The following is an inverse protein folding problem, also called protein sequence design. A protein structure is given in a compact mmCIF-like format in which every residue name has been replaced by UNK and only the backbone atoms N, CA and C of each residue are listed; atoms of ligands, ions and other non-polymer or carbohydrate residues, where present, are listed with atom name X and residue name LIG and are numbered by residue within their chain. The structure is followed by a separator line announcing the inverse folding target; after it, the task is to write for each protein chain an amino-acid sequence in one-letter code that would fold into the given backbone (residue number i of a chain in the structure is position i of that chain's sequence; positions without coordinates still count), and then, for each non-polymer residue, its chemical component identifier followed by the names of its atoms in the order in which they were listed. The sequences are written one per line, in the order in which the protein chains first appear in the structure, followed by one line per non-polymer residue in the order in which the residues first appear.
data_IF_172561153875
#
_entry.id   IF_172561153875
#
_cell.length_a   1.000
_cell.length_b   1.000
_cell.length_c   1.000
_cell.angle_alpha   90.00
_cell.angle_beta   90.00
_cell.angle_gamma   90.00
#
_symmetry.space_group_name_H-M   'P 1'
#
loop_
_entity.id
_entity.type
_entity.pdbx_description
1 polymer ?
#
# COMPACT_ATOMS: atom_id res chain seq x y z
N UNK A 1 19.73 -30.19 9.06
CA UNK A 1 19.37 -29.06 8.30
C UNK A 1 19.27 -28.48 7.17
N UNK A 2 18.64 -29.60 6.17
CA UNK A 2 18.64 -29.18 4.71
C UNK A 2 17.47 -29.46 3.89
N UNK A 3 16.60 -29.29 5.10
CA UNK A 3 14.80 -29.29 5.12
C UNK A 3 14.17 -27.99 4.94
N UNK A 4 15.11 -26.89 5.33
CA UNK A 4 14.48 -25.58 5.27
C UNK A 4 14.63 -24.59 3.94
N UNK A 5 15.46 -25.34 3.03
CA UNK A 5 15.59 -24.54 1.92
C UNK A 5 14.17 -24.21 1.05
N UNK A 6 13.39 -24.95 1.06
CA UNK A 6 12.27 -24.50 -0.04
C UNK A 6 10.99 -24.39 0.70
N UNK A 7 10.47 -23.49 1.60
CA UNK A 7 9.56 -22.94 2.10
C UNK A 7 9.02 -21.41 1.07
N UNK A 8 8.00 -21.82 0.16
CA UNK A 8 7.72 -20.63 -0.72
C UNK A 8 6.44 -20.06 0.79
N UNK A 9 6.99 -18.56 0.76
CA UNK A 9 5.52 -18.02 1.38
C UNK A 9 4.83 -17.43 0.29
N UNK A 10 3.69 -17.54 0.58
CA UNK A 10 2.56 -16.64 -0.41
C UNK A 10 2.37 -15.42 0.20
N UNK A 11 3.06 -14.86 -0.19
CA UNK A 11 2.49 -12.96 0.27
C UNK A 11 1.57 -12.92 -0.78
N UNK A 12 0.24 -12.38 -0.22
CA UNK A 12 -0.95 -11.54 -0.89
C UNK A 12 -0.34 -9.83 -1.37
N UNK A 13 0.16 -10.08 -2.23
CA UNK A 13 0.60 -8.60 -2.81
C UNK A 13 -0.15 -7.96 -3.48
N UNK A 14 -1.25 -7.15 -2.85
CA UNK A 14 -2.34 -5.98 -3.47
C UNK A 14 -1.11 -4.88 -4.55
N UNK A 15 -1.33 -5.72 -5.88
CA UNK A 15 -0.92 -4.40 -6.51
C UNK A 15 -0.47 -4.98 -7.97
N UNK A 16 -1.29 -5.40 -8.91
CA UNK A 16 -1.30 -5.93 -10.46
C UNK A 16 -2.61 -5.78 -10.73
N UNK A 17 -3.05 -5.04 -11.92
CA UNK A 17 -4.43 -4.69 -12.59
C UNK A 17 -3.90 -6.02 -13.84
N UNK A 18 -4.54 -7.23 -13.51
CA UNK A 18 -4.85 -7.95 -15.06
C UNK A 18 -6.27 -8.13 -15.44
N UNK A 19 -6.30 -8.60 -16.66
CA UNK A 19 -7.90 -8.01 -17.54
C UNK A 19 -8.66 -9.06 -17.06
N UNK A 20 -9.87 -9.09 -17.15
CA UNK A 20 -10.23 -10.42 -16.57
C UNK A 20 -11.18 -10.75 -18.02
N UNK A 21 -11.41 -11.95 -18.15
CA UNK A 21 -12.06 -12.25 -19.27
C UNK A 21 -13.65 -12.40 -18.87
N UNK A 22 -14.22 -11.52 -20.20
CA UNK A 22 -15.51 -11.52 -20.14
C UNK A 22 -16.37 -13.08 -20.58
N UNK A 23 -17.34 -13.17 -19.82
CA UNK A 23 -18.14 -14.54 -19.85
C UNK A 23 -19.47 -14.31 -21.07
N UNK A 24 -19.00 -14.71 -21.96
CA UNK A 24 -20.20 -15.21 -22.91
C UNK A 24 -21.35 -15.75 -22.48
N UNK A 25 -22.75 -15.32 -22.55
CA UNK A 25 -23.85 -15.40 -22.62
C UNK A 25 -24.49 -17.17 -22.45
N UNK A 26 -25.53 -17.15 -21.84
CA UNK A 26 -26.84 -18.14 -21.75
C UNK A 26 -27.56 -17.83 -21.20
N UNK A 27 -28.95 -18.01 -22.54
CA UNK A 27 -30.17 -18.08 -22.73
C UNK A 27 -31.40 -17.80 -21.69
N UNK A 28 -32.90 -16.86 -21.53
CA UNK A 28 -33.98 -17.62 -21.46
C UNK A 28 -34.60 -17.25 -20.20
N UNK A 29 -35.21 -16.35 -19.61
CA UNK A 29 -36.26 -16.43 -19.42
C UNK A 29 -37.44 -16.53 -19.77
N UNK A 30 -38.43 -16.90 -18.46
CA UNK A 30 -40.06 -16.38 -19.05
C UNK A 30 -40.98 -15.69 -18.79
N UNK A 31 -41.82 -15.19 -19.31
CA UNK A 31 -42.37 -13.89 -19.12
C UNK A 31 -43.14 -13.70 -17.41
N UNK A 32 -43.16 -12.26 -17.41
CA UNK A 32 -43.35 -12.10 -15.70
C UNK A 32 -45.29 -11.76 -16.17
N UNK A 33 -45.99 -11.58 -15.00
CA UNK A 33 -47.55 -11.32 -15.03
C UNK A 33 -47.40 -9.29 -15.49
N UNK A 34 -48.13 -8.57 -15.45
CA UNK A 34 -47.95 -7.50 -15.74
C UNK A 34 -49.24 -6.35 -14.59
N UNK A 35 -48.34 -5.15 -14.53
CA UNK A 35 -49.34 -4.51 -13.39
C UNK A 35 -48.72 -3.95 -12.16
N UNK A 36 -48.15 -2.70 -12.45
CA UNK A 36 -48.39 -1.79 -10.90
C UNK A 36 -47.80 -0.79 -11.96
N UNK A 37 -48.04 0.75 -11.67
CA UNK A 37 -47.07 1.75 -12.51
C UNK A 37 -46.61 2.36 -10.91
N UNK A 38 -45.30 1.91 -10.93
CA UNK A 38 -44.31 2.94 -10.07
C UNK A 38 -43.72 3.82 -10.36
N UNK A 39 -43.79 5.00 -10.25
CA UNK A 39 -43.82 6.48 -10.13
C UNK A 39 -42.15 6.17 -9.90
N UNK A 40 -41.09 6.82 -11.42
CA UNK A 40 -40.21 7.29 -11.69
C UNK A 40 -39.31 7.67 -10.10
N UNK A 41 -38.63 6.84 -9.14
CA UNK A 41 -37.43 7.32 -8.76
C UNK A 41 -36.19 7.52 -9.45
N UNK A 42 -36.24 9.08 -9.72
CA UNK A 42 -34.83 9.51 -10.05
C UNK A 42 -33.62 8.80 -9.45
N UNK A 43 -33.48 8.00 -10.04
CA UNK A 43 -31.95 7.40 -9.74
C UNK A 43 -31.05 9.24 -9.54
N UNK A 44 -30.21 9.18 -8.33
CA UNK A 44 -29.33 9.66 -7.90
C UNK A 44 -28.44 9.48 -8.58
N UNK A 45 -27.74 10.43 -9.29
CA UNK A 45 -26.29 10.44 -9.98
C UNK A 45 -25.19 9.97 -8.85
N UNK A 46 -24.91 9.24 -8.68
CA UNK A 46 -23.72 8.56 -7.55
C UNK A 46 -22.56 9.50 -7.82
N UNK A 47 -23.11 10.55 -6.74
CA UNK A 47 -21.48 11.71 -6.60
C UNK A 47 -20.44 11.19 -6.29
N UNK A 48 -19.68 10.91 -7.16
CA UNK A 48 -17.91 10.35 -6.28
C UNK A 48 -17.88 11.26 -5.41
N UNK A 49 -17.86 10.58 -4.03
CA UNK A 49 -17.57 11.64 -2.68
C UNK A 49 -16.20 11.50 -2.81
N UNK A 50 -15.42 12.89 -2.74
CA UNK A 50 -14.50 12.99 -2.81
C UNK A 50 -13.10 13.07 -1.41
N UNK A 51 -12.32 11.93 -1.65
CA UNK A 51 -11.58 12.27 -0.19
C UNK A 51 -11.37 13.11 0.97
N UNK A 52 -11.60 14.86 0.44
CA UNK A 52 -11.88 16.12 1.55
C UNK A 52 -13.38 16.31 2.33
N UNK A 53 -14.60 15.19 1.79
CA UNK A 53 -15.87 15.19 2.03
C UNK A 53 -15.12 14.11 3.37
N UNK A 54 -14.92 12.44 2.84
CA UNK A 54 -14.32 11.57 4.17
C UNK A 54 -13.70 12.18 5.17
N UNK A 55 -12.42 13.24 4.79
CA UNK A 55 -12.03 13.55 5.74
C UNK A 55 -13.02 14.58 7.29
N UNK A 56 -13.55 15.41 6.57
CA UNK A 56 -14.59 16.27 7.20
C UNK A 56 -15.46 15.36 7.77
N UNK A 57 -15.89 14.57 7.71
CA UNK A 57 -16.74 13.41 8.22
C UNK A 57 -16.30 12.65 8.94
N UNK A 58 -15.00 11.97 9.25
CA UNK A 58 -14.43 11.49 10.17
C UNK A 58 -14.02 12.27 11.38
N UNK A 59 -13.64 13.91 10.75
CA UNK A 59 -13.50 14.70 11.59
C UNK A 59 -13.99 15.33 12.80
N UNK A 60 -15.43 16.00 12.07
CA UNK A 60 -16.81 16.14 12.72
C UNK A 60 -17.38 14.80 13.37
N UNK A 61 -17.20 13.50 12.92
CA UNK A 61 -17.92 12.66 13.94
C UNK A 61 -17.22 11.68 14.79
N UNK A 62 -15.90 12.12 15.41
CA UNK A 62 -15.03 11.85 15.96
C UNK A 62 -14.41 10.34 15.60
N UNK A 63 -14.17 10.05 14.17
CA UNK A 63 -13.32 8.95 14.00
C UNK A 63 -11.85 8.82 13.70
N UNK A 64 -11.61 10.00 13.59
CA UNK A 64 -9.98 9.91 13.29
C UNK A 64 -9.50 11.66 13.38
N UNK A 65 -8.48 11.35 14.03
CA UNK A 65 -7.73 13.05 14.14
C UNK A 65 -6.47 12.91 14.23
N UNK A 66 -5.86 14.26 13.65
CA UNK A 66 -4.76 14.27 13.38
C UNK A 66 -4.04 14.07 15.07
N UNK A 67 -2.49 13.30 14.72
CA UNK A 67 -2.22 13.19 16.04
C UNK A 67 -1.68 14.41 16.65
N UNK A 68 -1.57 14.83 18.02
CA UNK A 68 -1.27 15.91 18.44
C UNK A 68 -1.44 17.21 17.88
N UNK A 69 -2.70 17.45 17.26
CA UNK A 69 -3.40 18.68 16.08
C UNK A 69 -3.22 19.95 17.17
N UNK A 70 -3.31 19.76 18.85
CA UNK A 70 -3.18 20.85 19.45
C UNK A 70 -1.65 21.57 19.61
N UNK A 71 -0.50 20.96 19.14
CA UNK A 71 0.41 21.37 19.02
C UNK A 71 0.91 21.66 17.12
N UNK A 72 -0.04 21.52 16.50
CA UNK A 72 0.21 21.88 15.02
C UNK A 72 0.40 20.65 14.36
N UNK A 73 -0.14 19.44 15.23
CA UNK A 73 -0.05 17.93 14.15
C UNK A 73 0.93 17.38 13.97
N UNK A 74 1.08 16.36 13.52
CA UNK A 74 2.67 15.62 12.75
C UNK A 74 2.09 14.81 11.82
N UNK A 75 2.73 15.42 11.05
CA UNK A 75 1.82 14.48 9.31
C UNK A 75 2.20 12.67 9.59
N UNK A 76 1.33 12.26 8.79
CA UNK A 76 1.37 11.18 8.51
C UNK A 76 1.04 9.95 10.22
N UNK A 77 0.54 10.69 11.21
CA UNK A 77 0.19 9.74 12.20
C UNK A 77 -1.45 10.26 12.78
N UNK A 78 -1.98 9.38 13.13
CA UNK A 78 -2.95 9.56 12.98
C UNK A 78 -3.96 9.12 14.75
N UNK A 79 -4.67 9.49 15.62
CA UNK A 79 -5.21 9.30 16.36
C UNK A 79 -7.11 8.83 16.18
N UNK A 80 -7.62 7.10 16.53
CA UNK A 80 -8.88 6.77 16.57
C UNK A 80 -9.08 7.64 17.53
N UNK A 81 -10.70 8.57 17.28
CA UNK A 81 -11.44 8.83 18.07
C UNK A 81 -12.34 7.97 18.62
N UNK A 82 -13.44 8.36 19.63
CA UNK A 82 -14.58 7.52 20.14
C UNK A 82 -15.25 6.51 19.29
N UNK A 83 -15.65 6.63 18.02
CA UNK A 83 -16.33 6.37 17.12
C UNK A 83 -14.72 5.11 15.85
N UNK A 84 -14.41 6.01 16.17
CA UNK A 84 -12.94 5.41 15.07
C UNK A 84 -12.66 3.86 16.02
N UNK A 85 -12.54 4.44 17.44
CA UNK A 85 -11.85 3.14 18.21
C UNK A 85 -12.68 2.08 18.20
N UNK A 86 -13.81 2.04 18.21
CA UNK A 86 -14.89 0.89 18.08
C UNK A 86 -14.90 0.45 17.10
N UNK A 87 -14.97 1.48 15.29
CA UNK A 87 -15.11 0.46 14.71
C UNK A 87 -13.98 -0.51 14.14
N UNK A 88 -12.79 0.51 14.83
CA UNK A 88 -11.65 -0.55 15.14
C UNK A 88 -11.58 -2.02 15.39
N UNK A 89 -11.84 -2.01 16.70
CA UNK A 89 -12.26 -3.23 17.52
C UNK A 89 -13.22 -3.95 16.52
N UNK A 90 -13.93 -3.66 16.57
CA UNK A 90 -14.93 -4.41 15.75
C UNK A 90 -14.75 -4.65 14.74
N UNK A 91 -13.47 -4.14 13.83
CA UNK A 91 -13.22 -5.06 12.04
C UNK A 91 -12.24 -5.94 13.02
N UNK A 92 -11.17 -5.76 13.64
CA UNK A 92 -10.00 -6.27 14.02
C UNK A 92 -10.72 -8.29 14.53
N UNK A 93 -11.62 -8.01 16.17
CA UNK A 93 -12.81 -9.17 16.32
C UNK A 93 -13.19 -9.75 15.45
N UNK A 94 -13.97 -9.06 14.68
CA UNK A 94 -14.30 -9.98 13.29
C UNK A 94 -13.49 -10.66 12.83
N UNK A 95 -12.25 -9.69 12.24
CA UNK A 95 -11.44 -10.65 11.27
C UNK A 95 -10.56 -11.93 12.03
N UNK A 96 -10.17 -11.43 13.14
CA UNK A 96 -9.95 -12.91 14.63
C UNK A 96 -10.52 -13.79 14.76
N UNK A 97 -11.98 -13.49 14.94
CA UNK A 97 -13.12 -14.55 15.08
C UNK A 97 -13.45 -15.28 13.69
N UNK A 98 -13.30 -14.99 12.52
CA UNK A 98 -12.93 -15.74 11.45
C UNK A 98 -12.16 -16.12 11.07
N UNK A 99 -10.69 -15.83 10.83
CA UNK A 99 -9.13 -16.46 11.03
C UNK A 99 -8.55 -17.14 12.20
N UNK A 100 -9.46 -17.13 12.73
CA UNK A 100 -8.31 -17.93 13.82
C UNK A 100 -9.35 -18.60 14.88
N UNK A 101 -10.79 -18.36 14.85
CA UNK A 101 -11.21 -19.15 16.00
C UNK A 101 -12.25 -20.00 14.68
N UNK A 102 -12.34 -19.29 13.19
CA UNK A 102 -13.49 -19.82 12.29
C UNK A 102 -13.28 -21.35 11.99
N UNK A 103 -14.06 -22.16 11.66
CA UNK A 103 -14.04 -23.84 11.55
C UNK A 103 -14.42 -23.88 9.77
N UNK A 104 -13.20 -23.89 9.33
CA UNK A 104 -12.93 -23.83 7.62
C UNK A 104 -12.57 -25.30 7.02
N UNK A 105 -12.77 -25.65 5.99
CA UNK A 105 -12.45 -26.48 5.42
C UNK A 105 -11.87 -26.16 4.30
N UNK A 106 -10.04 -26.51 4.26
CA UNK A 106 -9.85 -26.22 2.82
C UNK A 106 -9.53 -26.89 1.66
N UNK A 107 -9.44 -26.57 0.72
CA UNK A 107 -9.68 -27.42 -0.65
C UNK A 107 -9.18 -28.79 -0.67
N UNK A 108 -8.10 -29.17 -0.25
CA UNK A 108 -7.89 -30.38 -0.12
C UNK A 108 -8.90 -31.56 1.25
N UNK A 109 -10.05 -31.17 1.56
CA UNK A 109 -10.51 -31.62 2.37
C UNK A 109 -10.23 -31.61 4.01
N UNK A 110 -9.11 -30.65 4.10
CA UNK A 110 -8.23 -30.66 5.83
C UNK A 110 -8.72 -29.45 6.21
N UNK A 111 -9.12 -29.56 7.50
CA UNK A 111 -9.21 -28.05 8.66
C UNK A 111 -8.63 -27.24 8.22
N UNK A 112 -8.96 -26.10 8.26
CA UNK A 112 -7.98 -25.09 8.21
C UNK A 112 -7.66 -24.16 9.70
N UNK A 113 -6.61 -24.91 10.31
CA UNK A 113 -6.01 -24.21 11.13
C UNK A 113 -4.91 -23.37 11.59
N UNK A 114 -5.40 -22.42 12.19
CA UNK A 114 -4.60 -20.92 12.59
C UNK A 114 -4.78 -20.73 13.57
N UNK A 115 -3.09 -20.58 14.52
CA UNK A 115 -3.08 -19.68 15.76
C UNK A 115 -2.68 -18.48 15.93
N UNK A 116 -2.75 -18.38 16.71
CA UNK A 116 -2.40 -16.61 16.88
C UNK A 116 -1.51 -16.22 17.70
N UNK A 117 -0.50 -15.20 17.16
CA UNK A 117 0.81 -14.70 17.65
C UNK A 117 0.55 -13.40 18.06
N UNK A 118 1.37 -12.60 19.20
CA UNK A 118 1.36 -11.58 19.38
C UNK A 118 3.67 -11.36 20.02
N UNK A 119 3.97 -10.26 18.70
CA UNK A 119 5.20 -10.22 18.63
C UNK A 119 5.72 -8.85 19.04
N UNK A 120 6.82 -8.46 19.67
CA UNK A 120 7.00 -7.17 20.03
C UNK A 120 7.61 -6.19 18.96
N UNK A 121 7.27 -5.13 19.24
CA UNK A 121 7.36 -4.16 17.56
C UNK A 121 9.10 -3.83 17.76
N UNK A 122 9.64 -3.97 18.65
CA UNK A 122 11.06 -3.51 18.60
C UNK A 122 11.72 -4.71 18.25
N UNK A 123 12.46 -5.30 17.49
CA UNK A 123 13.02 -6.93 17.28
C UNK A 123 14.71 -6.85 17.36
N UNK A 124 15.12 -7.69 17.67
CA UNK A 124 16.55 -8.26 17.60
C UNK A 124 16.75 -7.25 15.62
N UNK A 125 17.81 -6.78 15.31
CA UNK A 125 18.32 -5.94 14.56
C UNK A 125 18.60 -6.61 12.96
N UNK A 126 18.83 -8.06 13.82
CA UNK A 126 19.38 -8.82 12.79
C UNK A 126 17.99 -9.84 11.75
N UNK A 127 16.86 -9.89 12.38
CA UNK A 127 15.90 -9.61 11.47
C UNK A 127 15.69 -9.02 10.64
N UNK A 128 15.75 -7.83 10.58
CA UNK A 128 15.85 -6.88 9.18
C UNK A 128 16.84 -6.91 8.37
N UNK A 129 18.21 -7.18 8.88
CA UNK A 129 19.17 -7.95 8.03
C UNK A 129 18.50 -8.26 7.31
N UNK A 130 18.46 -9.77 7.72
CA UNK A 130 18.08 -11.19 7.23
C UNK A 130 17.06 -11.16 6.20
N UNK A 131 15.66 -10.49 6.55
CA UNK A 131 14.62 -10.13 5.65
C UNK A 131 15.37 -9.18 4.67
N UNK A 132 16.01 -8.82 4.30
CA UNK A 132 16.76 -7.07 3.34
C UNK A 132 16.19 -6.17 3.82
N UNK A 133 15.27 -5.86 4.68
CA UNK A 133 15.08 -4.07 5.28
C UNK A 133 15.84 -3.37 5.33
N UNK A 134 16.61 -3.77 5.78
CA UNK A 134 18.22 -2.40 6.23
C UNK A 134 18.73 -2.00 4.86
N UNK A 135 18.77 -2.84 4.22
CA UNK A 135 19.64 -2.77 3.07
C UNK A 135 18.66 -2.44 1.36
N UNK A 136 17.69 -2.88 1.57
CA UNK A 136 16.36 -2.81 0.33
C UNK A 136 15.20 -2.37 0.73
N UNK A 137 14.53 -1.82 2.06
CA UNK A 137 13.58 -1.21 1.71
C UNK A 137 13.55 0.78 1.90
N UNK A 138 14.17 0.75 0.69
CA UNK A 138 14.77 2.00 0.31
C UNK A 138 13.47 2.66 -1.13
N UNK A 139 13.08 3.96 -0.67
CA UNK A 139 12.41 4.82 -1.76
C UNK A 139 13.55 5.86 -2.36
N UNK A 140 13.89 6.18 -3.76
CA UNK A 140 14.41 6.23 -4.54
C UNK A 140 13.96 8.25 -4.40
N UNK A 141 14.31 9.23 -3.39
CA UNK A 141 14.00 9.96 -3.54
C UNK A 141 14.16 11.40 -4.07
N UNK A 142 14.08 12.48 -4.89
CA UNK A 142 14.05 13.53 -5.46
C UNK A 142 13.57 15.32 -5.01
N UNK A 143 14.12 15.98 -4.40
CA UNK A 143 13.56 17.13 -4.02
C UNK A 143 13.76 18.08 -5.21
N UNK A 144 12.71 18.99 -5.10
CA UNK A 144 12.44 19.98 -5.90
C UNK A 144 12.96 21.34 -4.97
N UNK A 145 14.33 22.18 -5.35
CA UNK A 145 15.36 22.92 -4.71
C UNK A 145 13.71 24.67 -4.90
N UNK A 146 13.31 24.44 -5.72
CA UNK A 146 12.33 25.69 -5.71
C UNK A 146 11.17 25.63 -4.92
N UNK A 147 10.24 24.68 -5.12
CA UNK A 147 8.84 24.47 -4.80
C UNK A 147 9.10 23.81 -3.41
N UNK A 148 10.86 23.09 -2.84
CA UNK A 148 10.65 22.88 -1.75
C UNK A 148 10.05 21.34 -1.66
N UNK A 149 9.30 20.65 -2.83
CA UNK A 149 8.60 19.75 -2.92
C UNK A 149 9.52 18.14 -2.76
N UNK A 150 8.81 17.31 -2.10
CA UNK A 150 10.02 16.04 -2.49
C UNK A 150 8.77 14.88 -3.19
N UNK A 151 9.26 14.16 -3.63
CA UNK A 151 8.61 13.33 -5.01
C UNK A 151 9.62 11.81 -5.02
N UNK A 152 9.06 10.92 -5.03
CA UNK A 152 9.33 9.52 -5.46
C UNK A 152 9.83 9.45 -6.70
N UNK A 153 11.41 9.27 -7.03
CA UNK A 153 11.80 9.56 -8.40
C UNK A 153 11.13 8.21 -9.07
N UNK A 154 10.68 7.05 -8.90
CA UNK A 154 9.80 5.77 -9.69
C UNK A 154 8.66 6.22 -10.10
N UNK A 155 7.84 7.41 -9.30
CA UNK A 155 6.71 8.20 -9.55
C UNK A 155 6.76 8.98 -10.19
N UNK A 156 7.81 9.86 -11.26
CA UNK A 156 8.43 10.70 -12.03
C UNK A 156 8.05 10.36 -13.25
N UNK A 157 7.18 11.09 -14.28
CA UNK A 157 7.14 10.23 -15.79
C UNK A 157 7.52 12.08 -16.37
N UNK A 158 7.96 11.98 -17.18
CA UNK A 158 8.60 12.92 -18.17
C UNK A 158 7.69 12.91 -19.07
N UNK A 159 7.47 13.87 -19.73
CA UNK A 159 6.63 14.60 -21.06
C UNK A 159 7.85 15.33 -21.93
N UNK A 160 7.89 14.69 -22.94
CA UNK A 160 8.96 15.52 -24.22
C UNK A 160 7.96 15.53 -25.58
N UNK A 161 8.46 16.24 -26.69
CA UNK A 161 8.24 16.11 -27.61
C UNK A 161 9.10 15.11 -28.82
N UNK A 162 8.21 13.79 -29.34
CA UNK A 162 8.81 13.03 -29.93
C UNK A 162 10.10 13.30 -30.94
N UNK A 163 11.69 12.83 -30.69
CA UNK A 163 12.42 13.81 -31.59
C UNK A 163 13.40 14.59 -31.21
N UNK A 164 12.49 15.64 -30.62
CA UNK A 164 13.19 16.81 -30.22
C UNK A 164 14.24 16.25 -28.67
N UNK A 165 15.22 15.98 -28.21
CA UNK A 165 16.89 15.99 -27.68
C UNK A 165 17.02 16.86 -27.37
N UNK A 166 16.42 18.36 -27.44
CA UNK A 166 16.61 19.57 -27.24
C UNK A 166 15.58 20.31 -26.51
N UNK A 167 14.58 19.88 -26.90
CA UNK A 167 13.84 20.43 -25.77
C UNK A 167 13.57 20.28 -24.71
N UNK A 168 12.70 21.33 -23.61
CA UNK A 168 12.50 21.42 -21.90
C UNK A 168 11.76 20.21 -22.06
N UNK A 169 12.20 19.54 -20.75
CA UNK A 169 11.02 17.88 -20.09
C UNK A 169 10.03 18.67 -19.62
N UNK A 170 9.09 18.35 -19.18
CA UNK A 170 8.30 18.80 -18.40
C UNK A 170 7.87 17.31 -17.56
N UNK A 171 7.86 17.21 -15.92
CA UNK A 171 8.01 16.30 -15.06
C UNK A 171 6.35 16.29 -14.71
N UNK A 172 5.71 15.47 -14.70
CA UNK A 172 4.82 15.03 -13.83
C UNK A 172 4.95 13.96 -12.36
N UNK A 173 3.68 13.93 -11.52
CA UNK A 173 3.64 12.28 -11.28
C UNK A 173 2.77 11.42 -11.13
N UNK A 174 3.37 10.25 -11.67
CA UNK A 174 2.48 9.37 -12.29
C UNK A 174 1.30 8.95 -11.85
N UNK A 175 0.09 8.87 -12.17
CA UNK A 175 -1.61 8.60 -11.59
C UNK A 175 -1.73 9.96 -10.77
N UNK A 176 -1.67 10.72 -10.90
CA UNK A 176 -1.88 12.10 -10.80
C UNK A 176 -2.11 13.04 -12.01
N UNK A 177 -3.67 13.06 -12.28
CA UNK A 177 -4.07 13.45 -13.52
C UNK A 177 -4.60 15.42 -13.35
N UNK A 178 -4.15 15.42 -12.18
CA UNK A 178 -3.54 17.27 -12.17
C UNK A 178 -2.46 17.98 -12.68
N UNK A 179 -1.41 16.59 -11.67
CA UNK A 179 -0.32 17.31 -11.68
C UNK A 179 0.42 16.73 -13.84
N UNK A 180 -0.07 15.70 -14.16
CA UNK A 180 0.20 15.34 -16.01
C UNK A 180 -0.57 16.67 -16.46
N UNK A 181 -1.67 17.49 -16.43
CA UNK A 181 -2.67 18.22 -16.66
C UNK A 181 -1.67 19.67 -16.69
N UNK A 182 -0.83 19.84 -15.40
CA UNK A 182 -0.13 21.30 -15.21
C UNK A 182 1.25 21.03 -16.63
N UNK A 183 1.85 19.45 -16.24
CA UNK A 183 2.77 19.30 -17.06
C UNK A 183 2.75 19.72 -18.06
N UNK A 184 1.45 18.97 -19.17
CA UNK A 184 0.96 19.16 -20.65
C UNK A 184 0.58 21.33 -20.53
N UNK A 185 0.34 21.72 -19.91
CA UNK A 185 -0.03 22.90 -19.57
C UNK A 185 1.05 23.66 -20.12
N UNK A 186 2.21 23.61 -19.58
CA UNK A 186 3.63 23.77 -19.50
C UNK A 186 4.34 23.49 -20.96
N UNK A 187 4.38 22.47 -21.03
CA UNK A 187 4.77 21.80 -22.52
C UNK A 187 3.98 22.48 -24.00
N UNK A 188 2.51 23.13 -23.61
CA UNK A 188 1.61 23.75 -24.89
C UNK A 188 2.37 25.09 -25.06
N UNK A 189 2.23 25.83 -23.63
CA UNK A 189 3.20 27.12 -23.28
C UNK A 189 4.28 27.12 -23.80
N UNK A 190 5.36 26.12 -23.58
CA UNK A 190 6.99 26.10 -24.23
C UNK A 190 6.65 26.35 -25.43
N UNK A 191 5.92 25.86 -26.40
CA UNK A 191 6.13 25.34 -27.81
C UNK A 191 5.28 26.43 -28.36
N UNK A 192 4.35 27.30 -28.07
CA UNK A 192 3.35 28.33 -28.24
C UNK A 192 2.60 27.55 -28.66
N UNK A 193 2.01 26.03 -29.10
CA UNK A 193 0.97 25.59 -29.48
C UNK A 193 0.59 24.39 -28.93
N UNK A 194 -0.68 23.83 -29.17
CA UNK A 194 -1.59 22.64 -28.48
C UNK A 194 -0.96 21.49 -29.15
N UNK A 195 0.11 20.42 -28.33
CA UNK A 195 0.91 19.32 -29.04
C UNK A 195 -0.54 17.95 -28.62
N UNK A 196 -0.70 17.49 -29.72
CA UNK A 196 -1.32 16.46 -30.05
C UNK A 196 -0.38 14.76 -29.19
N UNK A 197 -1.43 14.08 -28.64
CA UNK A 197 -1.32 12.83 -27.37
C UNK A 197 0.04 12.19 -28.19
N UNK A 198 -0.09 11.74 -29.64
CA UNK A 198 0.74 11.38 -30.50
C UNK A 198 2.02 11.97 -30.42
N UNK A 199 2.39 13.25 -30.46
CA UNK A 199 3.74 13.74 -30.56
C UNK A 199 3.88 13.75 -29.39
N UNK A 200 3.47 13.31 -27.76
CA UNK A 200 4.43 13.33 -26.88
C UNK A 200 5.00 12.00 -26.52
N UNK A 201 6.14 12.17 -26.30
CA UNK A 201 7.11 11.33 -25.79
C UNK A 201 6.97 11.40 -24.05
N UNK A 202 7.06 9.82 -24.33
CA UNK A 202 6.88 9.91 -22.41
C UNK A 202 8.01 8.71 -21.45
N UNK A 203 8.69 9.09 -20.77
CA UNK A 203 10.18 8.20 -19.90
C UNK A 203 9.88 8.33 -18.30
N UNK A 204 10.36 7.44 -17.46
CA UNK A 204 10.49 7.20 -16.33
C UNK A 204 11.79 8.46 -15.89
N UNK A 205 11.24 9.35 -14.91
CA UNK A 205 12.07 10.78 -14.53
C UNK A 205 13.85 9.94 -14.07
N UNK A 206 13.79 8.48 -13.93
CA UNK A 206 14.99 7.49 -13.46
C UNK A 206 16.08 7.53 -14.63
N UNK A 207 15.17 7.28 -15.88
CA UNK A 207 15.63 6.89 -17.12
C UNK A 207 16.67 8.32 -17.86
N UNK A 208 16.52 9.74 -17.32
CA UNK A 208 16.86 10.52 -17.74
C UNK A 208 18.36 10.46 -17.45
N UNK A 209 19.23 11.44 -18.39
CA UNK A 209 20.65 11.73 -18.62
C UNK A 209 20.99 12.74 -17.46
N UNK A 210 22.32 12.91 -17.27
CA UNK A 210 22.27 13.96 -16.22
C UNK A 210 22.22 15.67 -16.89
N UNK A 211 22.11 15.57 -18.45
CA UNK A 211 21.89 16.74 -19.07
C UNK A 211 20.46 16.85 -19.21
N UNK A 212 19.94 16.29 -19.85
CA UNK A 212 18.63 15.83 -19.46
C UNK A 212 17.70 16.19 -18.44
N UNK A 213 18.13 15.90 -17.13
CA UNK A 213 17.54 16.30 -15.61
C UNK A 213 18.02 17.82 -15.18
N UNK A 214 18.93 18.42 -16.10
CA UNK A 214 19.34 19.90 -16.37
C UNK A 214 18.18 21.10 -16.52
N UNK A 215 17.88 20.34 -18.09
CA UNK A 215 16.62 21.22 -18.60
C UNK A 215 15.38 20.76 -18.31
N UNK A 216 14.70 19.83 -17.56
CA UNK A 216 13.75 19.23 -16.97
C UNK A 216 13.33 20.39 -15.83
N UNK A 217 11.63 20.44 -15.95
CA UNK A 217 11.14 21.08 -15.01
C UNK A 217 10.10 20.36 -14.66
N UNK A 218 10.49 20.44 -13.13
CA UNK A 218 9.70 20.01 -11.95
C UNK A 218 8.13 20.22 -12.20
N UNK A 219 7.07 19.25 -11.53
CA UNK A 219 5.85 19.26 -11.24
C UNK A 219 5.07 20.36 -10.68
N UNK A 220 5.96 21.18 -9.78
CA UNK A 220 5.51 22.36 -9.00
C UNK A 220 6.75 23.48 -9.31
N UNK A 221 7.71 23.20 -10.04
CA UNK A 221 8.47 23.82 -10.25
C UNK A 221 8.12 24.75 -11.74
N UNK A 222 8.39 26.20 -11.88
CA UNK A 222 9.21 27.24 -13.31
C UNK A 222 10.03 26.84 -13.64
N UNK A 223 11.39 26.44 -13.06
CA UNK A 223 12.31 26.48 -13.49
C UNK A 223 13.02 25.30 -13.72
N UNK A 224 13.48 25.49 -15.05
CA UNK A 224 14.31 24.29 -15.57
C UNK A 224 15.61 23.31 -14.33
N UNK A 225 16.18 22.15 -13.69
CA UNK A 225 17.42 21.74 -12.90
C UNK A 225 16.88 21.73 -11.87
N UNK A 226 15.56 22.22 -11.45
CA UNK A 226 15.37 22.63 -9.85
C UNK A 226 15.37 20.86 -9.15
N UNK A 227 14.79 20.01 -10.01
CA UNK A 227 15.36 18.63 -9.40
C UNK A 227 16.59 17.80 -8.87
N UNK A 228 16.77 17.39 -7.99
CA UNK A 228 18.20 16.93 -7.27
C UNK A 228 18.08 15.40 -7.72
N UNK A 229 19.59 14.86 -8.13
CA UNK A 229 19.79 13.59 -8.07
C UNK A 229 18.81 12.76 -6.98
N UNK A 230 18.17 11.53 -7.76
CA UNK A 230 18.11 10.61 -6.70
C UNK A 230 18.30 9.85 -5.85
N UNK A 231 18.13 9.96 -4.84
CA UNK A 231 18.94 9.44 -2.91
C UNK A 231 18.13 8.60 -2.70
N UNK A 232 18.36 7.68 -2.27
CA UNK A 232 17.79 6.57 -1.27
C UNK A 232 17.58 6.65 -0.12
N UNK A 233 16.09 6.73 0.22
CA UNK A 233 15.84 7.03 1.23
C UNK A 233 15.20 5.52 2.05
N UNK A 234 15.94 5.28 3.06
CA UNK A 234 15.62 4.21 4.14
C UNK A 234 14.13 4.19 4.67
N UNK A 235 13.09 3.62 4.69
CA UNK A 235 11.81 3.66 5.58
C UNK A 235 11.62 3.40 6.82
N UNK A 236 12.69 2.40 7.02
CA UNK A 236 12.81 1.64 8.71
C UNK A 236 12.97 3.28 9.61
N UNK A 237 12.32 3.36 10.41
CA UNK A 237 12.16 3.90 12.02
C UNK A 237 13.23 3.38 12.88
N UNK A 238 14.58 4.13 12.75
CA UNK A 238 15.49 3.39 14.11
C UNK A 238 15.28 4.27 15.36
N UNK A 239 15.80 3.35 16.25
CA UNK A 239 15.77 3.66 17.82
C UNK A 239 16.77 3.40 18.13
N UNK A 240 17.31 3.49 19.64
CA UNK A 240 18.19 2.96 20.07
C UNK A 240 17.87 2.39 21.44
N UNK A 241 17.88 1.48 21.72
CA UNK A 241 18.03 0.57 23.75
C UNK A 241 19.01 0.47 24.00
N UNK A 242 18.47 1.23 25.41
CA UNK A 242 19.56 1.22 26.54
C UNK A 242 20.40 2.60 26.57
N UNK A 243 21.21 2.79 27.52
CA UNK A 243 21.45 3.84 28.26
C UNK A 243 22.23 4.90 27.29
N UNK A 244 22.96 4.48 26.63
CA UNK A 244 24.47 4.51 25.40
C UNK A 244 23.49 4.63 24.10
N UNK A 245 23.72 5.43 23.15
CA UNK A 245 23.78 5.93 21.55
C UNK A 245 24.95 5.55 20.99
N UNK A 246 24.91 3.90 20.39
CA UNK A 246 26.24 3.53 20.13
C UNK A 246 25.52 2.30 18.89
N UNK A 247 26.50 1.96 17.58
CA UNK A 247 25.83 0.70 17.23
C UNK A 247 25.37 -0.11 17.60
N UNK A 248 25.81 -0.90 18.27
CA UNK A 248 25.27 -2.02 19.02
C UNK A 248 24.00 -1.62 19.88
N UNK A 249 23.68 -0.62 19.69
CA UNK A 249 22.36 -0.24 20.71
C UNK A 249 21.39 0.19 19.45
N UNK A 250 21.84 -0.21 18.81
CA UNK A 250 20.87 0.63 17.39
C UNK A 250 19.50 -0.57 16.95
N UNK A 251 18.54 0.28 16.95
CA UNK A 251 17.18 -1.11 16.59
C UNK A 251 16.38 -0.28 15.75
N UNK A 252 15.37 -0.96 15.51
CA UNK A 252 14.29 -0.48 14.57
C UNK A 252 13.01 -1.20 14.87
N UNK A 253 11.84 0.22 14.42
CA UNK A 253 10.57 -0.09 14.67
C UNK A 253 9.90 -1.23 13.68
N UNK A 254 9.19 -1.66 13.78
CA UNK A 254 9.00 -3.17 12.99
C UNK A 254 8.42 -2.13 11.57
N UNK A 255 8.34 -2.27 10.18
CA UNK A 255 8.08 -1.91 9.01
C UNK A 255 6.82 -2.67 8.83
N UNK A 256 6.74 -3.91 9.34
CA UNK A 256 5.87 -4.96 8.97
C UNK A 256 5.80 -5.97 10.01
N UNK A 257 4.74 -6.95 10.54
CA UNK A 257 4.49 -7.87 11.17
C UNK A 257 4.89 -9.26 10.74
N UNK A 258 5.56 -9.73 9.70
CA UNK A 258 5.67 -11.15 9.41
C UNK A 258 6.72 -11.60 9.57
N UNK A 259 7.86 -11.12 10.01
CA UNK A 259 8.99 -11.42 10.37
C UNK A 259 9.02 -11.60 12.03
N UNK A 260 7.59 -11.63 12.71
CA UNK A 260 7.70 -11.79 13.82
C UNK A 260 7.16 -13.27 14.22
N UNK A 261 6.49 -13.67 12.91
CA UNK A 261 5.37 -14.84 12.58
C UNK A 261 6.62 -16.00 12.19
N UNK A 262 7.52 -15.50 11.46
CA UNK A 262 8.64 -16.03 10.76
C UNK A 262 9.58 -16.46 12.00
N UNK A 263 9.75 -15.77 12.44
CA UNK A 263 11.09 -15.98 14.03
C UNK A 263 10.66 -16.62 15.09
N UNK A 264 9.23 -16.26 15.16
CA UNK A 264 8.20 -17.27 16.12
C UNK A 264 7.93 -18.97 15.95
N UNK A 265 7.88 -19.74 14.38
CA UNK A 265 7.62 -20.02 13.57
C UNK A 265 8.20 -21.46 14.48
N UNK A 266 9.36 -22.26 14.82
CA UNK A 266 9.65 -23.24 15.33
C UNK A 266 8.98 -23.26 16.68
N UNK A 267 8.85 -22.21 17.67
CA UNK A 267 8.19 -21.91 18.87
C UNK A 267 7.06 -22.71 18.50
N UNK A 268 5.92 -22.07 17.91
CA UNK A 268 4.73 -22.03 17.43
C UNK A 268 4.39 -23.63 17.45
N UNK A 269 5.40 -24.54 15.95
CA UNK A 269 5.09 -25.90 16.02
C UNK A 269 5.17 -26.57 17.50
N UNK A 270 6.38 -26.37 18.24
CA UNK A 270 6.39 -26.91 18.76
C UNK A 270 5.82 -27.00 20.33
N UNK A 271 5.12 -26.02 20.05
CA UNK A 271 4.35 -25.71 21.51
C UNK A 271 2.91 -25.57 21.38
N UNK A 272 2.28 -25.79 19.89
CA UNK A 272 0.88 -25.64 19.51
C UNK A 272 0.62 -27.35 18.87
N UNK A 273 1.65 -27.89 18.63
CA UNK A 273 1.67 -28.93 17.92
C UNK A 273 1.09 -29.08 16.59
N UNK A 274 1.20 -28.03 15.53
CA UNK A 274 0.31 -27.90 14.23
C UNK A 274 1.58 -28.58 13.25
N UNK A 275 0.52 -28.64 12.00
CA UNK A 275 1.34 -29.68 11.15
C UNK A 275 0.91 -28.97 9.95
N UNK A 276 1.39 -28.69 9.18
CA UNK A 276 1.67 -28.48 7.83
C UNK A 276 0.08 -28.96 6.97
N UNK A 277 -0.91 -28.58 6.26
CA UNK A 277 -1.08 -26.99 6.23
C UNK A 277 -1.49 -26.11 7.50
N UNK A 278 -1.33 -25.29 8.08
CA UNK A 278 -1.71 -24.23 8.73
C UNK A 278 -1.37 -22.65 9.19
N UNK A 279 -1.87 -21.88 9.58
CA UNK A 279 -1.62 -20.69 9.47
C UNK A 279 -1.18 -19.53 10.93
N UNK A 280 -0.75 -18.79 10.91
CA UNK A 280 0.09 -17.78 12.31
C UNK A 280 -0.31 -16.70 12.00
N UNK A 281 -1.25 -16.15 12.54
CA UNK A 281 -2.28 -15.21 11.98
C UNK A 281 -1.78 -14.21 13.58
N UNK A 282 -1.87 -12.59 13.09
CA UNK A 282 -0.76 -11.43 14.22
C UNK A 282 -1.95 -10.40 14.32
N UNK A 283 -2.12 -9.44 14.74
CA UNK A 283 -2.89 -7.99 14.88
C UNK A 283 -1.40 -7.10 15.41
N UNK A 284 -1.33 -5.95 14.86
CA UNK A 284 -0.49 -5.16 15.42
C UNK A 284 -0.11 -4.33 14.86
N UNK A 285 1.12 -3.18 15.39
CA UNK A 285 1.12 -1.70 14.49
C UNK A 285 2.52 -2.34 13.84
N UNK A 286 2.46 -1.16 12.95
CA UNK A 286 3.78 -1.33 12.08
C UNK A 286 4.02 -0.10 12.11
N UNK A 287 5.27 0.86 11.24
CA UNK A 287 5.82 1.84 11.22
C UNK A 287 6.78 1.92 9.98
N UNK A 288 6.58 3.06 9.48
CA UNK A 288 7.32 3.26 7.89
C UNK A 288 7.31 4.86 7.65
N UNK A 289 8.54 5.15 7.81
CA UNK A 289 9.30 6.37 7.41
C UNK A 289 8.71 6.98 6.36
N UNK A 290 7.63 6.78 5.73
CA UNK A 290 6.96 7.61 4.83
C UNK A 290 7.69 9.03 4.60
N UNK A 291 8.08 9.38 3.45
CA UNK A 291 8.39 10.44 3.23
C UNK A 291 7.24 11.75 2.49
N UNK A 292 6.88 10.79 1.86
CA UNK A 292 5.29 11.74 1.68
C UNK A 292 4.02 10.97 1.84
N UNK A 293 3.67 11.02 3.19
CA UNK A 293 2.26 10.51 3.55
C UNK A 293 1.05 11.57 2.99
N UNK A 294 0.15 10.57 2.65
CA UNK A 294 -1.00 11.50 1.46
C UNK A 294 -2.06 10.56 1.62
N UNK A 295 -3.50 10.91 1.66
CA UNK A 295 -4.60 10.07 0.82
C UNK A 295 -5.43 10.02 2.52
N UNK A 296 -4.97 10.92 3.66
CA UNK A 296 -5.67 10.50 4.98
C UNK A 296 -4.99 9.22 5.43
N UNK A 297 -5.65 8.40 6.24
CA UNK A 297 -4.89 7.03 6.65
C UNK A 297 -4.81 6.18 5.74
N UNK A 298 -4.88 6.61 4.54
CA UNK A 298 -4.38 5.29 3.44
C UNK A 298 -2.76 4.86 2.98
N UNK A 299 -2.32 6.19 3.56
CA UNK A 299 -0.54 6.08 3.21
C UNK A 299 -0.32 7.31 4.90
N UNK A 300 -0.27 6.20 5.93
CA UNK A 300 0.25 6.67 7.13
C UNK A 300 2.11 6.24 7.76
N UNK A 301 2.45 6.53 8.85
CA UNK A 301 3.51 6.28 8.93
C UNK A 301 3.48 5.44 10.21
N UNK A 302 2.21 5.40 10.94
CA UNK A 302 1.87 4.33 11.91
C UNK A 302 0.80 3.41 11.45
N UNK A 303 0.68 2.45 11.22
CA UNK A 303 -0.53 1.72 10.89
C UNK A 303 -0.74 0.52 11.31
N UNK A 304 -1.88 -0.07 11.51
CA UNK A 304 -2.31 -1.88 11.83
C UNK A 304 -1.99 -2.53 11.11
N UNK A 305 -1.35 -3.39 11.02
CA UNK A 305 -1.61 -5.10 9.70
C UNK A 305 -2.50 -6.05 10.89
N UNK A 306 -3.56 -6.83 10.12
CA UNK A 306 -4.32 -7.99 10.32
C UNK A 306 -3.77 -8.48 9.17
N UNK A 307 -2.44 -9.91 9.63
CA UNK A 307 -1.55 -10.57 9.00
C UNK A 307 -2.14 -11.78 9.31
N UNK A 308 -1.50 -12.77 8.35
CA UNK A 308 -2.04 -14.12 8.42
C UNK A 308 -0.65 -14.74 6.99
N UNK A 309 -0.01 -15.36 7.81
CA UNK A 309 1.05 -16.65 6.60
C UNK A 309 0.69 -17.82 7.32
N UNK A 310 0.41 -18.28 6.08
CA UNK A 310 -0.19 -19.77 5.98
C UNK A 310 0.51 -20.65 5.10
N UNK A 311 1.11 -21.65 5.82
CA UNK A 311 2.21 -22.54 5.40
C UNK A 311 1.42 -23.73 4.85
N UNK A 312 1.95 -24.12 3.62
CA UNK A 312 1.69 -25.00 2.69
C UNK A 312 2.80 -25.84 2.05
N UNK A 313 2.44 -27.17 1.36
CA UNK A 313 3.32 -28.19 0.66
C UNK A 313 3.48 -26.73 -0.37
N UNK A 314 4.32 -26.89 -1.01
CA UNK A 314 4.81 -26.17 -2.21
C UNK A 314 3.92 -26.51 -3.25
N UNK A 315 3.55 -27.57 -3.60
CA UNK A 315 2.75 -28.62 -4.52
C UNK A 315 1.21 -27.97 -4.89
N UNK A 316 0.74 -27.55 -3.54
CA UNK A 316 -0.74 -27.21 -3.06
C UNK A 316 -0.75 -25.48 -3.36
N UNK A 317 0.41 -24.87 -3.50
CA UNK A 317 0.27 -23.44 -3.82
C UNK A 317 -0.95 -22.99 -4.47
N UNK A 318 -1.37 -23.18 -5.77
CA UNK A 318 -2.11 -22.39 -6.31
C UNK A 318 -3.31 -22.81 -5.92
N UNK A 319 -3.97 -24.44 -5.52
CA UNK A 319 -5.12 -24.29 -4.92
C UNK A 319 -5.58 -23.64 -3.40
N UNK A 320 -4.08 -23.43 -3.13
CA UNK A 320 -4.73 -23.11 -1.42
C UNK A 320 -4.77 -21.06 -1.52
N UNK A 321 -4.56 -20.84 -2.56
CA UNK A 321 -3.92 -19.78 -3.24
C UNK A 321 -5.41 -19.26 -3.79
N UNK A 322 -6.12 -20.01 -4.74
CA UNK A 322 -7.41 -19.70 -5.09
C UNK A 322 -8.46 -19.90 -3.86
N UNK A 323 -8.31 -21.01 -3.07
CA UNK A 323 -9.12 -21.24 -1.82
C UNK A 323 -9.28 -19.44 -1.00
N UNK A 324 -8.06 -19.10 -0.38
CA UNK A 324 -7.78 -18.14 0.26
C UNK A 324 -8.61 -16.63 -0.64
N UNK A 325 -7.93 -16.85 -1.57
CA UNK A 325 -8.89 -15.23 -2.16
C UNK A 325 -9.99 -15.17 -2.33
N UNK A 326 -10.87 -15.98 -2.59
CA UNK A 326 -12.39 -16.47 -2.39
C UNK A 326 -12.87 -16.79 -0.95
N UNK A 327 -12.08 -16.85 -0.32
CA UNK A 327 -12.78 -16.93 1.39
C UNK A 327 -12.55 -15.18 2.44
N UNK A 328 -11.14 -14.62 1.46
CA UNK A 328 -11.13 -13.07 2.03
C UNK A 328 -12.14 -12.42 1.10
N UNK A 329 -12.59 -12.82 -0.44
CA UNK A 329 -13.53 -11.61 -0.75
C UNK A 329 -14.66 -11.95 -0.21
N UNK A 330 -15.33 -13.13 0.45
CA UNK A 330 -16.69 -13.69 0.55
C UNK A 330 -16.95 -12.75 2.07
N UNK A 331 -15.82 -12.61 2.70
CA UNK A 331 -15.33 -12.28 4.00
C UNK A 331 -16.13 -10.73 3.84
N UNK A 332 -15.23 -9.99 3.83
CA UNK A 332 -15.03 -8.49 2.92
C UNK A 332 -16.41 -8.03 2.44
N UNK A 333 -17.36 -8.79 2.20
CA UNK A 333 -18.83 -8.38 1.43
C UNK A 333 -19.46 -9.35 2.52
N UNK A 334 -19.23 -9.60 3.64
CA UNK A 334 -20.41 -10.02 5.09
C UNK A 334 -20.47 -9.01 5.64
N UNK A 335 -19.35 -8.14 5.88
CA UNK A 335 -18.88 -6.94 7.10
C UNK A 335 -20.00 -5.36 5.79
#
# INVERSE_FOLDING_TARGET
PETLKTMETMKCRGGGSYPLPCPSSVTSSPPAPAGRTHTGFLMSETTTKRMEDIVALCRRRGFIFQSSEIYGGINGFWDYGPNGVELKRNLKDAWWGDIVHGDATGPTGADVKVVGVDCTIIMNPKTWVASGHVGGFNDPMVDCKESKSRYRADHLVCLGVKGDTSGQIFVCVDGDDDSTAKARKKLDKYLKRTVADEEIDTCPFADLSAEERAISVGPDAKEQGTLTEPRMFNLMFETHCGAIRDENSKAYLRPETAQGIFTNFNNIVDSSRVKIPFGIAQIGKAFRNEVTPRNFTFRSREFEQMELEFFIHPSEAEEWYAWWREQRYAWWKSI
#
